data_IF_618505453093
#
_entry.id   IF_618505453093
#
_cell.length_a   1.000
_cell.length_b   1.000
_cell.length_c   1.000
_cell.angle_alpha   90.00
_cell.angle_beta   90.00
_cell.angle_gamma   90.00
#
_symmetry.space_group_name_H-M   'P 1'
#
loop_
_entity.id
_entity.type
_entity.pdbx_description
1 polymer ?
#
# COMPACT_ATOMS: atom_id res chain seq x y z
N UNK A 1 -17.07 -18.95 -14.67
CA UNK A 1 -16.23 -18.15 -13.35
C UNK A 1 -16.00 -16.71 -13.77
N UNK A 2 -17.05 -15.55 -13.50
CA UNK A 2 -16.80 -14.41 -13.84
C UNK A 2 -15.39 -13.84 -13.28
N UNK A 3 -14.70 -13.22 -14.09
CA UNK A 3 -13.11 -12.58 -14.00
C UNK A 3 -13.95 -11.45 -12.93
N UNK A 4 -13.93 -11.12 -11.93
CA UNK A 4 -14.43 -9.67 -11.06
C UNK A 4 -13.49 -8.99 -11.86
N UNK A 5 -13.90 -7.99 -12.90
CA UNK A 5 -13.04 -6.97 -13.67
C UNK A 5 -12.62 -6.19 -12.12
N UNK A 6 -10.87 -6.06 -11.99
CA UNK A 6 -10.29 -5.34 -11.12
C UNK A 6 -10.67 -4.22 -10.76
N UNK A 7 -11.34 -3.37 -10.15
CA UNK A 7 -11.82 -2.18 -9.72
C UNK A 7 -10.59 -1.00 -9.81
N UNK A 8 -10.90 -0.69 -10.67
CA UNK A 8 -9.40 0.23 -11.44
C UNK A 8 -9.14 1.07 -10.69
N UNK A 9 -10.42 1.56 -9.25
CA UNK A 9 -10.01 2.62 -8.53
C UNK A 9 -9.22 1.71 -7.24
N UNK A 10 -8.98 0.14 -7.20
CA UNK A 10 -8.64 -0.12 -6.39
C UNK A 10 -6.79 0.85 -5.58
N UNK A 11 -6.88 0.49 -4.75
CA UNK A 11 -5.31 0.85 -4.58
C UNK A 11 -4.33 -0.10 -4.39
N UNK A 12 -3.14 -0.53 -5.32
CA UNK A 12 -2.25 -1.12 -5.17
C UNK A 12 -1.11 -1.51 -4.04
N UNK A 13 -1.95 -1.75 -2.93
CA UNK A 13 -1.03 -2.13 -1.93
C UNK A 13 0.21 -2.72 -2.18
N UNK A 14 0.49 -3.83 -3.07
CA UNK A 14 2.27 -4.07 -2.99
C UNK A 14 2.71 -3.07 -3.66
N UNK A 15 2.49 -2.09 -4.59
CA UNK A 15 2.89 -1.20 -5.11
C UNK A 15 3.33 -0.02 -4.58
N UNK A 16 2.24 0.71 -3.44
CA UNK A 16 2.99 1.17 -2.19
C UNK A 16 3.99 0.67 -1.55
N UNK A 17 4.05 -0.63 -1.26
CA UNK A 17 5.06 -1.01 -0.56
C UNK A 17 6.06 -1.44 -0.97
N UNK A 18 6.42 -1.36 -2.31
CA UNK A 18 7.32 -1.41 -3.08
C UNK A 18 8.53 -0.12 -3.33
N UNK A 19 7.13 0.89 -3.90
CA UNK A 19 7.91 2.51 -3.49
C UNK A 19 7.89 2.85 -2.38
N UNK A 20 7.95 2.57 -1.13
CA UNK A 20 8.12 2.77 0.25
C UNK A 20 9.85 2.28 -0.27
N UNK A 21 9.90 1.03 -0.30
CA UNK A 21 11.22 0.08 -0.42
C UNK A 21 12.22 0.51 -1.55
N UNK A 22 11.88 1.63 -2.66
CA UNK A 22 12.74 1.96 -3.43
C UNK A 22 13.25 3.29 -2.78
N UNK A 23 12.07 3.84 -1.65
CA UNK A 23 12.90 5.38 -0.85
C UNK A 23 13.75 4.58 0.26
N UNK A 24 14.14 3.36 0.02
CA UNK A 24 15.10 2.96 1.25
C UNK A 24 14.30 2.49 2.70
N UNK A 25 12.61 2.48 2.53
CA UNK A 25 11.45 1.80 3.76
C UNK A 25 11.67 0.57 3.73
N UNK A 26 11.97 -0.47 4.11
CA UNK A 26 11.96 -1.92 3.79
C UNK A 26 10.46 -1.91 4.55
N UNK A 27 9.63 -3.26 4.43
CA UNK A 27 8.19 -3.58 4.77
C UNK A 27 8.30 -3.28 6.54
N UNK A 28 9.16 -3.91 6.93
CA UNK A 28 9.28 -4.20 8.45
C UNK A 28 8.84 -2.88 9.44
N UNK A 29 9.81 -1.70 8.70
CA UNK A 29 10.12 -0.59 9.07
C UNK A 29 8.37 0.22 8.86
N UNK A 30 8.03 0.41 7.50
CA UNK A 30 7.26 0.45 7.20
C UNK A 30 5.69 0.33 8.30
N UNK A 31 5.53 -1.46 8.38
CA UNK A 31 4.81 -2.10 9.73
C UNK A 31 5.01 -0.96 10.60
N UNK A 32 6.40 -0.72 11.45
CA UNK A 32 6.45 -0.48 12.39
C UNK A 32 6.20 1.01 12.25
N UNK A 33 6.18 1.74 11.17
CA UNK A 33 6.15 3.18 11.27
C UNK A 33 4.21 3.78 11.56
N UNK A 34 3.25 2.83 10.67
CA UNK A 34 2.09 2.68 11.31
C UNK A 34 0.95 1.79 12.26
N UNK A 35 2.35 1.08 13.54
CA UNK A 35 1.87 0.51 14.43
C UNK A 35 1.10 -1.45 14.10
N UNK A 36 1.71 -1.93 12.74
CA UNK A 36 0.74 -3.03 12.87
C UNK A 36 2.08 -4.26 12.99
N UNK A 37 1.68 -5.60 12.73
CA UNK A 37 2.58 -6.31 12.44
C UNK A 37 3.32 -7.05 11.11
N UNK A 38 4.41 -7.20 11.12
CA UNK A 38 4.75 -7.69 10.05
C UNK A 38 4.11 -8.62 8.60
N UNK A 39 3.42 -9.51 9.92
CA UNK A 39 2.87 -10.78 9.23
C UNK A 39 1.64 -9.84 8.44
N UNK A 40 1.20 -9.26 8.84
CA UNK A 40 -0.01 -8.17 8.52
C UNK A 40 0.37 -7.34 6.99
N UNK A 41 1.20 -6.78 6.85
CA UNK A 41 2.01 -6.19 6.06
C UNK A 41 2.40 -7.26 4.86
N UNK A 42 2.92 -8.56 5.53
CA UNK A 42 3.09 -9.42 4.09
C UNK A 42 1.83 -10.73 4.24
N UNK A 43 0.87 -9.98 4.51
CA UNK A 43 -0.54 -10.46 3.88
C UNK A 43 -1.04 -9.51 2.45
N UNK A 44 -0.36 -8.31 2.90
CA UNK A 44 -1.39 -6.90 2.19
C UNK A 44 -0.42 -7.26 0.71
N UNK A 45 1.09 -7.69 0.70
CA UNK A 45 1.93 -7.68 -0.31
C UNK A 45 1.25 -9.25 -1.30
N UNK A 46 0.94 -10.15 -0.10
CA UNK A 46 -0.10 -10.89 -1.25
C UNK A 46 -1.65 -11.07 -1.44
N UNK A 47 -1.87 -9.69 -1.66
CA UNK A 47 -3.58 -8.73 -2.11
C UNK A 47 -4.41 -9.01 -1.41
N UNK A 48 -3.92 -9.61 0.02
CA UNK A 48 -4.94 -8.94 1.19
C UNK A 48 -5.15 -7.37 1.14
N UNK A 49 -6.13 -7.38 1.70
CA UNK A 49 -6.63 -5.33 1.94
C UNK A 49 -6.32 -4.68 3.41
N UNK A 50 -5.97 -4.16 3.26
CA UNK A 50 -5.79 -3.41 5.09
C UNK A 50 -7.15 -2.78 5.52
N UNK A 51 -7.64 -2.88 6.95
CA UNK A 51 -8.70 -1.84 7.25
C UNK A 51 -8.40 -1.01 6.55
N UNK A 52 -9.61 0.01 6.32
CA UNK A 52 -9.38 1.32 6.51
C UNK A 52 -8.81 2.69 7.24
N UNK A 53 -8.82 2.41 8.45
CA UNK A 53 -7.33 3.16 9.20
C UNK A 53 -6.03 2.54 8.85
N UNK A 54 -5.63 1.31 8.64
CA UNK A 54 -4.46 1.04 8.25
C UNK A 54 -4.21 1.30 6.91
N UNK A 55 -5.16 0.95 6.15
CA UNK A 55 -4.26 1.63 4.74
C UNK A 55 -4.34 3.31 4.76
N UNK A 56 -5.16 4.17 5.60
CA UNK A 56 -4.97 5.80 5.65
C UNK A 56 -3.58 5.90 6.52
N UNK A 57 -3.21 5.57 7.05
CA UNK A 57 -1.78 5.59 7.50
C UNK A 57 -0.89 4.62 6.74
N UNK A 58 -0.85 3.85 5.94
CA UNK A 58 0.02 3.63 4.96
C UNK A 58 0.16 4.22 3.97
N UNK A 59 -1.11 5.09 3.28
CA UNK A 59 -0.96 6.11 2.24
C UNK A 59 -0.08 7.24 2.59
N UNK A 60 -0.72 7.80 4.14
CA UNK A 60 0.31 9.26 4.50
C UNK A 60 1.49 9.05 4.67
N UNK A 61 1.91 7.56 5.24
CA UNK A 61 3.21 7.19 4.92
C UNK A 61 3.84 7.36 4.14
N UNK A 62 3.47 6.51 2.85
CA UNK A 62 3.70 6.78 1.31
C UNK A 62 3.97 8.24 0.93
N UNK A 63 2.94 9.19 1.24
CA UNK A 63 2.92 10.35 0.56
C UNK A 63 3.78 10.63 1.04
N UNK A 64 4.30 10.94 2.51
CA UNK A 64 5.26 11.99 3.12
C UNK A 64 6.50 11.53 2.95
N UNK A 65 6.62 10.10 2.30
CA UNK A 65 8.55 9.27 2.46
C UNK A 65 8.33 9.44 0.55
N UNK A 66 7.72 9.87 -0.40
CA UNK A 66 7.62 9.74 -1.74
C UNK A 66 7.56 11.29 -2.32
N UNK A 67 7.22 11.89 -1.41
CA UNK A 67 6.84 13.56 -1.72
C UNK A 67 5.61 13.95 -2.60
N UNK A 68 5.29 12.70 -2.61
CA UNK A 68 3.80 12.58 -4.20
C UNK A 68 2.14 12.58 -2.94
N UNK A 69 1.53 13.19 -4.10
CA UNK A 69 0.20 13.75 -2.98
C UNK A 69 -0.42 12.36 -3.03
N UNK A 70 -1.66 12.31 -1.75
CA UNK A 70 -2.28 10.84 -1.71
C UNK A 70 -3.23 10.49 -2.84
N UNK A 71 -3.73 11.45 -3.81
CA UNK A 71 -4.68 11.10 -4.87
C UNK A 71 -3.57 10.37 -5.83
N UNK A 72 -2.71 10.37 -6.17
CA UNK A 72 -1.72 9.71 -6.66
C UNK A 72 -0.88 8.57 -5.84
N UNK A 73 -1.21 7.91 -5.07
CA UNK A 73 -1.21 6.91 -4.72
C UNK A 73 -1.24 5.27 -5.72
N UNK A 74 -0.60 4.58 -5.89
CA UNK A 74 -0.86 3.71 -7.15
C UNK A 74 -1.96 2.91 -6.89
N UNK A 75 -2.48 2.48 -7.99
CA UNK A 75 -4.26 2.31 -8.20
C UNK A 75 -3.83 0.84 -9.01
N UNK A 76 -4.78 0.00 -8.99
CA UNK A 76 -4.56 -1.79 -9.94
C UNK A 76 -5.05 -1.60 -11.94
N UNK A 77 -5.97 0.19 -11.63
CA UNK A 77 -6.08 -0.06 -13.46
C UNK A 77 -5.44 1.10 -13.99
N UNK A 78 -4.53 1.96 -13.49
CA UNK A 78 -3.51 2.67 -13.90
C UNK A 78 -2.18 2.49 -14.64
N UNK A 79 -2.39 1.98 -15.87
CA UNK A 79 -1.07 1.59 -16.95
C UNK A 79 -0.94 2.92 -17.66
#
# INVERSE_FOLDING_TARGET
MRRLATDPDRVDWFQVLVDLGRCGVPASSAAAAIGISKTTVWGWKQGAEPKFADGEKLVALWAGITGKPAEAVPRLGQV
#
